data_IF_328720892129
#
_entry.id   IF_328720892129
#
_cell.length_a   1.000
_cell.length_b   1.000
_cell.length_c   1.000
_cell.angle_alpha   90.00
_cell.angle_beta   90.00
_cell.angle_gamma   90.00
#
_symmetry.space_group_name_H-M   'P 1'
#
loop_
_entity.id
_entity.type
_entity.pdbx_description
1 polymer ?
#
# COMPACT_ATOMS: atom_id res chain seq x y z
N UNK A 1 8.81 -2.42 -6.06
CA UNK A 1 8.37 -0.81 -5.72
C UNK A 1 7.55 -0.87 -4.77
N UNK A 2 7.18 0.30 -3.62
CA UNK A 2 5.97 0.27 -2.74
C UNK A 2 5.03 -0.36 -3.04
N UNK A 3 4.17 -0.47 -3.76
CA UNK A 3 2.83 -0.66 -4.60
C UNK A 3 2.52 -2.36 -4.19
N UNK A 4 3.83 -2.71 -3.66
CA UNK A 4 3.69 -4.20 -3.49
C UNK A 4 3.02 -4.12 -1.55
N UNK A 5 3.00 -2.85 -0.71
CA UNK A 5 2.74 -2.99 0.36
C UNK A 5 0.78 -2.68 0.47
N UNK A 6 0.09 -2.67 -0.26
CA UNK A 6 -1.38 -2.95 -0.80
C UNK A 6 -2.13 -4.19 -0.38
N UNK A 7 -1.19 -4.91 -0.50
CA UNK A 7 -1.36 -6.49 -0.14
C UNK A 7 -1.35 -6.67 1.77
N UNK A 8 -0.71 -5.97 2.24
CA UNK A 8 -0.40 -6.09 3.54
C UNK A 8 -1.09 -5.33 4.22
N UNK A 9 -1.65 -3.93 3.51
CA UNK A 9 -2.36 -3.19 4.16
C UNK A 9 -4.08 -3.78 3.96
N UNK A 10 -4.32 -4.27 2.47
CA UNK A 10 -5.80 -5.09 2.73
C UNK A 10 -5.92 -6.09 3.92
N UNK A 11 -4.72 -6.84 4.00
CA UNK A 11 -4.87 -8.03 4.26
C UNK A 11 -4.94 -7.69 6.34
N UNK A 12 -4.32 -6.85 6.25
CA UNK A 12 -4.09 -5.90 8.03
C UNK A 12 -5.46 -5.63 8.15
N UNK A 13 -6.51 -4.57 7.24
CA UNK A 13 -7.81 -4.53 7.92
C UNK A 13 -8.43 -5.56 7.65
N UNK A 14 -8.70 -6.71 6.48
CA UNK A 14 -9.59 -7.58 6.71
C UNK A 14 -9.24 -8.30 8.10
N UNK A 15 -7.57 -8.34 8.89
CA UNK A 15 -8.38 -9.33 10.10
C UNK A 15 -8.61 -8.40 11.07
N UNK A 16 -8.43 -7.13 11.10
CA UNK A 16 -9.27 -6.18 12.27
C UNK A 16 -10.80 -6.09 11.83
N UNK A 17 -11.21 -6.00 10.58
CA UNK A 17 -12.67 -6.25 10.06
C UNK A 17 -13.43 -7.64 10.61
N UNK A 18 -12.44 -8.85 10.77
CA UNK A 18 -13.01 -10.19 11.49
C UNK A 18 -12.76 -10.38 13.03
N UNK A 19 -12.12 -8.80 13.69
CA UNK A 19 -12.05 -8.70 15.11
C UNK A 19 -11.08 -10.02 15.82
N UNK A 20 -10.02 -10.36 14.98
CA UNK A 20 -8.65 -10.84 15.48
C UNK A 20 -7.94 -9.91 16.12
N UNK A 21 -7.76 -8.64 15.26
CA UNK A 21 -7.04 -7.25 16.14
C UNK A 21 -7.98 -5.95 15.82
N UNK A 22 -7.53 -4.93 16.71
CA UNK A 22 -8.25 -3.65 16.39
C UNK A 22 -7.10 -2.54 16.26
N UNK A 23 -7.96 -1.55 15.62
CA UNK A 23 -6.85 -0.43 15.66
C UNK A 23 -5.74 -0.13 16.48
N UNK A 24 -5.69 -0.41 17.75
CA UNK A 24 -5.46 -0.10 19.08
C UNK A 24 -4.26 -1.14 19.50
N UNK A 25 -4.69 -2.03 19.05
CA UNK A 25 -3.74 -3.31 19.24
C UNK A 25 -1.72 -3.22 19.22
N UNK A 26 -1.01 -3.29 19.89
CA UNK A 26 0.18 -2.61 19.49
C UNK A 26 0.96 -4.40 19.46
N UNK A 27 2.43 -3.77 18.55
CA UNK A 27 3.41 -4.74 18.23
C UNK A 27 4.54 -4.31 18.83
N UNK A 28 5.60 -5.62 19.06
CA UNK A 28 7.06 -4.95 19.52
C UNK A 28 7.97 -4.72 18.21
N UNK A 29 8.50 -3.59 18.24
CA UNK A 29 9.59 -3.35 17.01
C UNK A 29 10.76 -4.06 17.64
N UNK A 30 11.22 -5.44 17.25
CA UNK A 30 12.40 -6.67 17.49
C UNK A 30 13.07 -6.19 15.96
N UNK A 31 14.40 -6.32 16.28
CA UNK A 31 15.11 -6.52 15.12
C UNK A 31 14.36 -7.95 14.00
N UNK A 32 14.14 -9.16 14.55
CA UNK A 32 13.15 -10.08 13.29
C UNK A 32 12.93 -9.39 12.73
N UNK A 33 11.50 -8.64 12.66
CA UNK A 33 10.73 -7.64 11.88
C UNK A 33 11.45 -7.10 10.30
N UNK A 34 12.64 -7.05 10.61
CA UNK A 34 13.21 -6.47 9.46
C UNK A 34 14.17 -7.79 8.04
N UNK A 35 13.90 -9.20 8.47
CA UNK A 35 14.14 -10.10 8.14
C UNK A 35 12.84 -11.49 8.06
N UNK A 36 12.48 -10.60 7.26
CA UNK A 36 11.67 -12.14 6.65
C UNK A 36 11.81 -11.82 4.67
N UNK A 37 11.08 -12.85 4.22
CA UNK A 37 10.90 -12.69 2.71
C UNK A 37 9.83 -11.63 2.66
N UNK A 38 9.84 -10.70 1.88
CA UNK A 38 8.92 -9.78 1.77
C UNK A 38 9.37 -8.39 2.50
N UNK A 39 10.34 -8.32 3.38
CA UNK A 39 10.40 -7.21 4.16
C UNK A 39 11.42 -5.98 3.21
N UNK A 40 11.49 -4.94 4.02
CA UNK A 40 12.27 -3.49 3.05
C UNK A 40 13.18 -3.39 4.21
N UNK A 41 14.13 -2.64 3.27
CA UNK A 41 15.61 -2.17 3.99
C UNK A 41 14.97 -1.08 5.10
N UNK A 42 14.87 -0.91 6.67
CA UNK A 42 15.01 -0.24 7.05
C UNK A 42 15.18 0.99 7.08
N UNK A 43 16.30 1.18 6.35
CA UNK A 43 17.30 2.96 5.77
C UNK A 43 16.37 3.23 4.60
N UNK A 44 15.31 2.80 4.05
CA UNK A 44 14.50 3.26 2.92
C UNK A 44 13.18 4.40 3.52
N UNK A 45 11.99 4.40 2.92
CA UNK A 45 11.45 5.55 3.32
C UNK A 45 10.59 5.11 4.54
N UNK A 46 10.15 6.62 5.08
CA UNK A 46 9.24 6.38 6.23
C UNK A 46 10.17 7.22 7.86
N UNK A 47 9.21 7.27 8.90
CA UNK A 47 10.13 8.01 10.23
C UNK A 47 10.16 7.13 11.11
N UNK A 48 9.74 5.96 10.69
CA UNK A 48 9.95 5.15 12.43
C UNK A 48 11.32 4.67 12.11
N UNK A 49 12.41 4.58 13.56
CA UNK A 49 13.76 4.41 13.45
C UNK A 49 14.28 2.91 12.98
N UNK A 50 15.35 3.12 12.38
CA UNK A 50 15.91 2.34 11.12
C UNK A 50 16.51 1.14 12.05
N UNK A 51 16.76 1.07 13.09
CA UNK A 51 16.84 0.13 14.41
C UNK A 51 15.52 -0.04 15.15
N UNK A 52 15.60 -1.59 15.53
CA UNK A 52 14.84 -1.91 16.96
C UNK A 52 14.93 -0.85 17.76
N UNK A 53 13.87 -0.86 18.29
CA UNK A 53 13.89 0.64 19.75
C UNK A 53 13.04 -0.35 21.13
N UNK A 54 12.79 -1.90 20.78
CA UNK A 54 11.62 -2.62 21.97
C UNK A 54 10.89 -1.80 22.17
N UNK A 55 10.10 -0.75 21.60
CA UNK A 55 8.76 -0.29 21.60
C UNK A 55 7.96 -0.65 21.04
N UNK A 56 6.47 -0.45 21.36
CA UNK A 56 5.34 -0.93 20.88
C UNK A 56 4.49 0.17 19.82
N UNK A 57 4.42 0.09 19.25
CA UNK A 57 3.26 0.58 17.91
C UNK A 57 2.31 -0.20 17.57
N UNK A 58 1.14 1.15 17.42
CA UNK A 58 -0.33 0.15 17.45
C UNK A 58 -0.57 0.17 15.88
N UNK A 59 -1.31 -0.76 15.54
CA UNK A 59 -1.41 -1.16 14.10
C UNK A 59 -2.49 0.18 13.83
N UNK A 60 -3.26 0.92 14.07
CA UNK A 60 -3.75 2.52 13.81
C UNK A 60 -2.20 3.37 13.51
N UNK A 61 -0.95 3.29 13.98
CA UNK A 61 0.01 4.61 13.34
C UNK A 61 0.91 3.45 12.26
N UNK A 62 0.67 2.47 12.46
CA UNK A 62 1.69 1.61 11.35
C UNK A 62 1.02 1.78 9.97
N UNK A 63 -0.50 1.48 10.06
CA UNK A 63 -1.55 1.44 8.79
C UNK A 63 -1.00 3.23 8.44
N UNK A 64 -1.63 3.80 9.43
CA UNK A 64 -0.58 5.48 8.90
C UNK A 64 0.67 5.73 8.27
N UNK A 65 1.28 5.27 8.67
CA UNK A 65 2.86 5.54 8.40
C UNK A 65 2.94 4.96 6.86
N UNK A 66 2.40 3.31 6.54
CA UNK A 66 2.84 3.05 5.31
C UNK A 66 2.05 3.75 4.44
N UNK A 67 0.58 4.10 4.72
CA UNK A 67 -0.31 4.52 3.92
C UNK A 67 -0.01 6.21 3.84
N UNK A 68 0.80 7.08 4.43
CA UNK A 68 1.07 8.85 4.34
C UNK A 68 2.58 8.61 4.12
N UNK A 69 3.33 7.74 4.53
CA UNK A 69 4.69 8.02 4.64
C UNK A 69 5.47 6.84 3.34
N UNK A 70 4.54 5.65 3.40
CA UNK A 70 5.60 5.22 3.09
C UNK A 70 6.26 3.95 3.27
N UNK A 71 6.19 3.93 4.94
CA UNK A 71 7.21 3.97 6.01
C UNK A 71 7.41 2.19 5.63
N UNK A 72 8.83 2.02 5.59
CA UNK A 72 9.63 0.41 4.72
C UNK A 72 9.02 -0.46 6.62
N UNK A 73 9.59 -0.01 7.76
CA UNK A 73 9.53 -0.51 9.16
C UNK A 73 8.27 -0.29 9.37
N UNK A 74 7.00 0.56 9.18
CA UNK A 74 5.60 0.16 9.47
C UNK A 74 5.06 -1.03 8.88
N UNK A 75 5.77 -0.95 7.15
CA UNK A 75 5.71 -2.49 6.81
C UNK A 75 5.82 -3.68 7.15
N UNK A 76 6.95 -3.47 7.71
CA UNK A 76 8.08 -5.04 8.41
C UNK A 76 7.12 -5.52 9.28
N UNK A 77 6.69 -4.57 10.15
CA UNK A 77 5.95 -4.62 11.45
C UNK A 77 5.09 -5.18 11.01
N UNK A 78 3.92 -4.94 10.63
CA UNK A 78 2.63 -5.12 9.35
C UNK A 78 2.97 -6.96 9.35
N UNK A 79 3.93 -7.01 7.81
CA UNK A 79 4.16 -7.92 7.35
C UNK A 79 4.57 -8.92 8.46
N UNK A 80 5.42 -9.08 9.35
CA UNK A 80 6.29 -9.83 10.42
C UNK A 80 4.86 -10.39 11.31
N UNK A 81 4.18 -10.17 11.74
CA UNK A 81 3.36 -9.98 12.79
C UNK A 81 1.51 -10.20 12.70
N UNK A 82 1.18 -9.98 11.35
CA UNK A 82 0.13 -9.69 10.61
C UNK A 82 -0.23 -10.94 9.48
N UNK A 83 0.73 -10.55 8.41
CA UNK A 83 0.63 -11.00 7.04
C UNK A 83 1.89 -11.68 6.74
N UNK A 84 2.79 -12.71 8.08
CA UNK A 84 3.86 -12.98 7.45
C UNK A 84 4.01 -14.44 6.95
N UNK A 85 4.31 -14.40 5.85
CA UNK A 85 5.17 -15.73 5.15
C UNK A 85 4.80 -16.77 5.35
N UNK A 86 4.46 -17.39 6.96
CA UNK A 86 4.19 -18.41 7.69
C UNK A 86 2.34 -18.23 7.38
N UNK A 87 1.86 -17.29 7.55
CA UNK A 87 0.43 -17.57 7.15
C UNK A 87 -0.14 -18.06 5.72
N UNK A 88 -0.36 -19.10 5.98
CA UNK A 88 -0.75 -19.98 4.16
C UNK A 88 -2.05 -19.16 3.78
N UNK A 89 -2.76 -18.23 4.55
CA UNK A 89 -4.12 -18.02 3.91
C UNK A 89 -3.23 -16.30 3.21
N UNK A 90 -2.61 -16.04 3.67
CA UNK A 90 -2.35 -14.55 2.95
C UNK A 90 -1.95 -14.84 1.53
N UNK A 91 -0.91 -15.24 1.03
CA UNK A 91 -0.68 -15.82 -0.13
C UNK A 91 -1.93 -16.62 -1.16
N UNK A 92 -2.54 -17.37 -0.83
CA UNK A 92 -3.83 -17.56 -1.46
C UNK A 92 -4.90 -16.96 -1.42
N UNK A 93 -5.04 -16.04 -0.12
CA UNK A 93 -6.43 -14.85 -0.38
C UNK A 93 -5.67 -13.77 -1.21
N UNK A 94 -4.64 -13.16 -1.55
CA UNK A 94 -4.02 -12.31 -2.14
C UNK A 94 -4.14 -12.87 -3.70
N UNK A 95 -3.83 -13.92 -4.07
CA UNK A 95 -3.36 -14.56 -5.22
C UNK A 95 -5.19 -14.39 -6.06
N UNK A 96 -6.02 -14.97 -4.92
CA UNK A 96 -7.57 -14.98 -5.49
C UNK A 96 -8.04 -13.70 -6.07
N UNK A 97 -7.61 -12.32 -4.88
CA UNK A 97 -8.21 -11.36 -5.71
C UNK A 97 -7.39 -10.45 -6.56
N UNK A 98 -6.05 -10.96 -6.61
CA UNK A 98 -5.25 -10.20 -8.01
C UNK A 98 -5.82 -11.21 -8.88
N UNK A 99 -6.53 -12.54 -8.89
CA UNK A 99 -6.53 -13.39 -10.11
C UNK A 99 -5.37 -13.72 -10.90
N UNK A 100 -4.35 -14.02 -10.22
CA UNK A 100 -3.47 -15.03 -10.49
C UNK A 100 -2.50 -15.33 -9.30
N UNK A 101 -1.58 -16.15 -9.63
CA UNK A 101 -0.55 -16.58 -8.76
C UNK A 101 0.33 -15.92 -8.55
N UNK A 102 0.64 -15.26 -7.06
CA UNK A 102 1.10 -14.18 -6.71
C UNK A 102 2.24 -15.13 -5.28
N UNK A 103 3.51 -14.84 -5.21
CA UNK A 103 4.27 -14.89 -4.31
C UNK A 103 5.15 -13.23 -3.64
N UNK A 104 4.95 -13.15 -2.29
CA UNK A 104 5.56 -11.86 -1.92
C UNK A 104 7.05 -11.95 -1.84
N UNK A 105 7.57 -13.21 -1.97
CA UNK A 105 8.79 -13.41 -2.11
C UNK A 105 9.19 -12.94 -3.37
N UNK A 106 8.99 -12.84 -4.53
CA UNK A 106 9.45 -12.48 -5.76
C UNK A 106 9.37 -11.12 -5.81
N UNK A 107 8.62 -10.18 -4.74
CA UNK A 107 8.54 -8.98 -4.74
C UNK A 107 8.20 -8.55 -6.34
N UNK A 108 7.23 -8.79 -6.95
CA UNK A 108 6.94 -8.64 -8.63
C UNK A 108 5.05 -8.58 -7.78
N UNK A 109 4.83 -7.37 -8.77
CA UNK A 109 3.02 -7.08 -9.00
C UNK A 109 3.16 -6.53 -10.52
N UNK A 110 1.30 -6.78 -10.88
CA UNK A 110 1.50 -6.11 -12.23
C UNK A 110 0.64 -4.54 -11.65
N UNK A 111 0.44 -3.60 -12.57
CA UNK A 111 -0.50 -2.21 -12.60
C UNK A 111 -2.06 -3.19 -12.63
N UNK A 112 -2.25 -4.03 -13.00
CA UNK A 112 -3.85 -4.98 -13.10
C UNK A 112 -3.71 -5.39 -11.83
N UNK A 113 -2.92 -6.44 -11.16
CA UNK A 113 -2.96 -6.81 -9.69
C UNK A 113 -2.98 -5.74 -8.40
N UNK A 114 -2.25 -4.87 -8.81
CA UNK A 114 -2.19 -3.86 -8.21
C UNK A 114 -3.65 -3.12 -7.86
N UNK A 115 -4.09 -2.65 -9.19
CA UNK A 115 -5.40 -2.31 -9.38
C UNK A 115 -6.79 -2.86 -8.07
N UNK A 116 -6.50 -4.54 -9.36
CA UNK A 116 -7.29 -5.50 -8.13
C UNK A 116 -7.63 -5.50 -6.82
N UNK A 117 -6.23 -5.21 -6.16
CA UNK A 117 -5.91 -5.13 -4.36
C UNK A 117 -6.91 -3.36 -4.27
N UNK A 118 -6.07 -2.77 -5.01
CA UNK A 118 -6.79 -1.00 -4.39
C UNK A 118 -8.94 -1.16 -4.12
N UNK A 119 -8.68 -2.12 -5.41
CA UNK A 119 -10.48 -2.12 -5.55
C UNK A 119 -10.73 -2.92 -4.43
N UNK A 120 -10.15 -4.06 -3.89
CA UNK A 120 -10.35 -5.31 -2.42
C UNK A 120 -10.58 -4.11 -1.14
N UNK A 121 -9.45 -3.01 -1.33
CA UNK A 121 -9.91 -1.83 -0.62
C UNK A 121 -10.46 -1.03 -0.10
N UNK A 122 -10.66 -0.75 -1.89
CA UNK A 122 -12.13 0.41 -1.89
C UNK A 122 -13.47 -0.68 -1.10
N UNK A 123 -13.65 -1.77 -1.30
CA UNK A 123 -14.78 -2.45 -1.16
C UNK A 123 -14.92 -2.75 0.67
N UNK A 124 -13.65 -2.64 1.00
CA UNK A 124 -13.62 -2.81 2.47
C UNK A 124 -13.65 -1.63 3.18
N UNK A 125 -14.10 -0.58 2.62
CA UNK A 125 -14.08 0.74 3.52
C UNK A 125 -14.43 0.75 4.23
N UNK A 126 -12.48 0.09 5.01
CA UNK A 126 -12.04 0.80 6.07
C UNK A 126 -10.87 1.93 6.86
N UNK A 127 -10.28 1.44 7.66
CA UNK A 127 -9.24 2.52 8.15
C UNK A 127 -7.79 2.70 7.32
N UNK A 128 -7.93 1.57 5.99
CA UNK A 128 -6.96 1.76 5.42
C UNK A 128 -7.20 2.54 4.27
N UNK A 129 -8.45 2.75 3.57
CA UNK A 129 -9.23 3.68 2.76
C UNK A 129 -8.90 5.08 2.74
N UNK A 130 -9.64 4.75 3.99
CA UNK A 130 -9.08 6.02 5.02
C UNK A 130 -7.95 6.81 4.82
N UNK A 131 -6.90 6.01 5.81
CA UNK A 131 -5.54 6.55 5.60
C UNK A 131 -4.77 6.89 4.22
N UNK A 132 -5.13 6.30 3.41
CA UNK A 132 -4.44 6.36 1.69
C UNK A 132 -5.37 7.87 0.92
N UNK A 133 -5.96 8.27 1.68
CA UNK A 133 -6.69 9.87 1.04
C UNK A 133 -6.25 11.06 1.65
N UNK A 134 -4.80 11.08 2.47
CA UNK A 134 -4.23 11.69 2.59
C UNK A 134 -2.84 11.26 2.88
N UNK A 135 -1.73 11.46 2.05
CA UNK A 135 -0.83 11.24 1.80
C UNK A 135 0.35 12.06 1.65
N UNK A 136 1.52 11.81 2.26
CA UNK A 136 2.76 12.91 1.66
C UNK A 136 2.84 13.21 0.29
N UNK A 137 2.22 12.36 -0.94
CA UNK A 137 2.38 12.67 -2.20
C UNK A 137 1.46 12.82 -3.13
N UNK A 138 0.24 13.77 -2.70
CA UNK A 138 -1.04 14.46 -2.89
C UNK A 138 -0.74 15.33 -3.92
N UNK A 139 0.61 15.99 -3.70
CA UNK A 139 0.91 16.80 -4.76
C UNK A 139 1.85 16.40 -6.05
N UNK A 140 2.01 15.23 -6.85
CA UNK A 140 2.48 14.33 -7.50
C UNK A 140 1.50 13.25 -7.48
N UNK A 141 1.68 12.83 -9.15
CA UNK A 141 1.33 11.46 -9.30
C UNK A 141 -0.47 11.71 -9.78
N UNK A 142 -1.42 10.53 -9.67
CA UNK A 142 -2.43 10.53 -9.70
C UNK A 142 -3.24 11.46 -8.92
N UNK A 143 -3.01 11.96 -8.24
CA UNK A 143 -3.26 12.84 -7.16
C UNK A 143 -3.18 14.44 -7.83
N UNK A 144 -1.86 14.37 -8.25
CA UNK A 144 -2.38 16.36 -8.98
C UNK A 144 -2.67 16.07 -10.03
N UNK A 145 -2.93 14.61 -10.29
CA UNK A 145 -3.63 15.09 -11.96
C UNK A 145 -4.98 14.92 -12.04
N UNK A 146 -5.65 15.07 -11.16
CA UNK A 146 -7.20 14.98 -11.14
C UNK A 146 -7.52 15.85 -10.05
N UNK A 147 -9.12 16.64 -10.39
CA UNK A 147 -9.65 17.70 -9.72
C UNK A 147 -10.22 17.57 -8.34
N UNK A 148 -10.28 15.48 -7.59
CA UNK A 148 -11.06 15.48 -7.08
C UNK A 148 -10.30 14.48 -6.08
N UNK A 149 -10.95 13.96 -5.22
CA UNK A 149 -10.42 13.36 -3.83
C UNK A 149 -9.99 11.95 -4.48
N UNK A 150 -8.61 11.52 -4.14
CA UNK A 150 -7.85 10.28 -4.65
C UNK A 150 -7.45 9.78 -2.81
N UNK A 151 -7.67 8.19 -2.89
CA UNK A 151 -7.02 7.18 -2.12
C UNK A 151 -6.16 6.47 -2.49
N UNK A 152 -4.99 6.91 -2.36
CA UNK A 152 -3.40 6.13 -3.84
C UNK A 152 -2.58 5.88 -2.72
N UNK A 153 -1.42 4.65 -3.55
CA UNK A 153 -0.02 4.42 -2.73
C UNK A 153 0.66 4.42 -4.20
N UNK A 154 1.51 5.11 -4.00
CA UNK A 154 2.83 5.23 -4.91
C UNK A 154 3.82 4.07 -4.29
N UNK A 155 4.85 3.95 -5.53
CA UNK A 155 6.12 2.77 -5.65
C UNK A 155 6.98 3.77 -6.55
N UNK A 156 8.63 4.02 -5.96
CA UNK A 156 9.37 4.53 -6.42
C UNK A 156 10.38 3.10 -6.08
N UNK A 157 11.28 2.92 -7.42
CA UNK A 157 12.74 1.94 -7.53
C UNK A 157 13.61 2.02 -8.44
N UNK A 158 14.05 2.98 -8.39
CA UNK A 158 15.57 2.81 -9.11
C UNK A 158 14.41 3.74 -10.53
N UNK A 159 14.36 3.23 -11.88
CA UNK A 159 14.08 4.06 -13.09
C UNK A 159 12.10 3.52 -13.08
N UNK A 160 12.08 3.00 -11.91
CA UNK A 160 9.64 2.46 -11.63
C UNK A 160 9.52 3.42 -10.84
N UNK A 161 8.72 4.41 -11.54
CA UNK A 161 7.53 4.97 -10.58
C UNK A 161 6.28 4.82 -11.05
N UNK A 162 5.67 4.32 -10.13
CA UNK A 162 4.62 3.97 -10.14
C UNK A 162 2.84 4.79 -8.90
N UNK A 163 2.51 4.37 -9.57
CA UNK A 163 0.88 4.87 -8.84
C UNK A 163 -0.47 4.22 -8.38
N UNK A 164 -1.20 3.77 -7.72
CA UNK A 164 -2.28 3.03 -7.61
C UNK A 164 -3.58 3.48 -6.64
N UNK A 165 -4.57 3.89 -7.28
CA UNK A 165 -5.31 4.79 -6.51
C UNK A 165 -7.55 4.58 -6.67
N UNK A 166 -7.71 4.97 -5.83
CA UNK A 166 -9.40 5.09 -5.97
C UNK A 166 -9.47 6.52 -6.71
N UNK A 167 -9.76 7.09 -7.85
CA UNK A 167 -10.41 8.39 -8.14
C UNK A 167 -11.73 9.10 -7.82
N UNK A 168 -12.31 9.67 -6.71
CA UNK A 168 -13.79 9.92 -6.71
C UNK A 168 -14.21 10.94 -7.32
N UNK A 169 -14.61 10.71 -8.81
CA UNK A 169 -15.34 11.55 -9.56
C UNK A 169 -17.08 10.82 -9.10
N UNK A 170 -17.47 11.42 -10.17
CA UNK A 170 -19.16 11.50 -10.05
C UNK A 170 -19.30 10.06 -9.57
N UNK A 171 -18.55 8.86 -10.78
CA UNK A 171 -18.56 7.35 -10.43
C UNK A 171 -17.07 6.95 -10.14
N UNK A 172 -16.69 6.51 -9.10
CA UNK A 172 -15.09 5.87 -8.99
C UNK A 172 -15.01 5.44 -9.63
N UNK A 173 -14.20 5.23 -9.60
CA UNK A 173 -12.61 4.59 -10.19
C UNK A 173 -10.96 4.13 -9.92
N UNK A 174 -11.01 3.03 -10.27
CA UNK A 174 -9.68 2.54 -10.33
C UNK A 174 -9.12 2.45 -11.25
N UNK A 175 -7.88 3.48 -10.92
CA UNK A 175 -6.71 3.82 -11.89
C UNK A 175 -5.46 3.40 -10.98
N UNK A 176 -4.47 2.16 -12.25
CA UNK A 176 -3.12 1.84 -11.57
C UNK A 176 -2.18 2.27 -12.66
N UNK A 177 -1.63 2.88 -12.82
CA UNK A 177 -0.30 3.51 -13.55
C UNK A 177 1.03 3.08 -13.28
N UNK A 178 1.63 2.17 -13.88
CA UNK A 178 2.85 2.21 -13.73
C UNK A 178 4.00 2.10 -15.08
N UNK A 179 5.24 3.17 -14.54
CA UNK A 179 6.03 3.37 -15.58
C UNK A 179 7.43 2.85 -15.38
N UNK A 180 8.21 3.31 -16.81
CA UNK A 180 9.25 2.78 -16.16
C UNK A 180 10.09 4.07 -17.09
N UNK A 181 11.38 4.10 -17.01
CA UNK A 181 12.45 5.44 -17.16
C UNK A 181 11.60 6.73 -17.53
N UNK A 182 10.89 7.22 -16.61
CA UNK A 182 9.53 8.14 -16.51
C UNK A 182 9.93 8.71 -15.31
N UNK A 183 8.82 10.57 -15.32
CA UNK A 183 8.66 11.33 -14.21
C UNK A 183 7.02 10.91 -13.64
N UNK A 184 7.08 11.81 -12.58
CA UNK A 184 5.74 12.17 -11.67
C UNK A 184 4.18 12.95 -12.56
N UNK A 185 4.98 13.91 -13.44
CA UNK A 185 4.36 14.23 -14.19
C UNK A 185 3.80 13.48 -15.37
N UNK A 186 4.57 12.87 -16.08
CA UNK A 186 3.91 12.01 -16.77
C UNK A 186 2.31 10.94 -16.41
N UNK A 187 2.89 10.68 -15.18
CA UNK A 187 1.97 10.07 -14.14
C UNK A 187 0.90 10.69 -14.16
N UNK A 188 1.26 12.31 -13.87
CA UNK A 188 0.02 12.94 -13.71
C UNK A 188 -1.15 13.24 -15.18
N UNK A 189 -0.13 13.62 -15.56
CA UNK A 189 -0.64 13.72 -17.03
C UNK A 189 -1.98 12.59 -17.76
N UNK A 190 -1.26 11.44 -17.51
CA UNK A 190 -2.01 10.24 -17.91
C UNK A 190 -3.69 10.28 -16.72
N UNK A 191 -3.49 10.14 -15.33
CA UNK A 191 -4.67 10.71 -14.77
C UNK A 191 -5.67 11.47 -14.98
N UNK A 192 -4.67 12.83 -15.55
CA UNK A 192 -5.85 14.02 -15.94
C UNK A 192 -6.59 13.76 -17.74
N UNK A 193 -5.60 13.07 -18.48
CA UNK A 193 -6.69 12.42 -19.59
C UNK A 193 -7.56 11.49 -19.47
N UNK A 194 -7.63 10.69 -17.99
CA UNK A 194 -8.13 9.75 -18.33
C UNK A 194 -9.19 10.08 -17.26
N UNK A 195 -9.04 10.68 -16.32
CA UNK A 195 -10.47 11.83 -15.49
C UNK A 195 -11.07 12.48 -16.31
N UNK A 196 -10.75 13.27 -17.54
CA UNK A 196 -11.31 14.39 -18.72
C UNK A 196 -12.26 13.31 -19.08
N UNK A 197 -12.14 11.77 -19.67
CA UNK A 197 -13.11 11.09 -20.13
C UNK A 197 -13.62 10.20 -19.24
N UNK A 198 -13.45 9.86 -18.14
CA UNK A 198 -14.45 9.38 -17.09
C UNK A 198 -15.44 10.02 -16.42
N UNK A 199 -14.85 11.11 -16.16
CA UNK A 199 -15.32 12.37 -14.90
C UNK A 199 -17.04 12.54 -15.64
#
# INVERSE_FOLDING_TARGET
ASILKLPYLYYTQEKINEGLYQLDTTVKYVSAVNDFPGSYKPEGSGSLPKKEDNKEYSLKDLITKVSKESDNVAHNLLGYYISNQSDATFKSKMSAIMGDDWDSKEKLISSKMAGKVMEAIYNQNGFVLESLTKTDFDNERIAKGVSVKVAHKIGDADEFKHDTGVVYADSPFILSIFTKNSDYDTISQIAKDVYEVLK
#
